data_IF_461544490294
#
_entry.id   IF_461544490294
#
_cell.length_a   1.000
_cell.length_b   1.000
_cell.length_c   1.000
_cell.angle_alpha   90.00
_cell.angle_beta   90.00
_cell.angle_gamma   90.00
#
_symmetry.space_group_name_H-M   'P 1'
#
loop_
_entity.id
_entity.type
_entity.pdbx_description
1 polymer ?
#
# COMPACT_ATOMS: atom_id res chain seq x y z
N UNK A 1 10.03 -38.34 15.91
CA UNK A 1 8.68 -36.65 15.31
C UNK A 1 8.04 -36.04 16.91
N UNK A 2 8.00 -36.87 18.19
CA UNK A 2 8.07 -36.45 19.12
C UNK A 2 8.94 -34.94 19.49
N UNK A 3 10.38 -35.31 18.99
CA UNK A 3 11.36 -33.97 18.75
C UNK A 3 10.95 -32.94 18.23
N UNK A 4 10.59 -32.78 17.12
CA UNK A 4 10.34 -31.88 16.57
C UNK A 4 9.14 -30.70 16.67
N UNK A 5 7.92 -31.26 17.13
CA UNK A 5 6.91 -30.92 18.21
C UNK A 5 7.37 -30.08 19.43
N UNK A 6 8.17 -30.57 19.94
CA UNK A 6 9.13 -30.19 21.19
C UNK A 6 9.46 -28.84 21.06
N UNK A 7 10.78 -29.38 19.89
CA UNK A 7 11.54 -27.93 19.83
C UNK A 7 10.21 -27.18 18.77
N UNK A 8 9.70 -26.84 17.77
CA UNK A 8 8.52 -26.14 17.48
C UNK A 8 8.00 -25.11 18.56
N UNK A 9 7.79 -25.74 19.25
CA UNK A 9 7.16 -25.48 20.84
C UNK A 9 8.22 -24.40 21.49
N UNK A 10 9.07 -24.89 21.96
CA UNK A 10 10.36 -24.23 22.30
C UNK A 10 10.85 -22.55 21.61
N UNK A 11 10.57 -23.25 19.93
CA UNK A 11 10.68 -21.81 19.27
C UNK A 11 9.60 -20.86 19.12
N UNK A 12 8.61 -21.28 19.56
CA UNK A 12 6.86 -20.80 19.52
C UNK A 12 7.61 -19.65 21.21
N UNK A 13 7.66 -20.35 21.99
CA UNK A 13 8.02 -20.01 23.68
C UNK A 13 9.12 -18.77 23.33
N UNK A 14 10.12 -18.85 22.70
CA UNK A 14 11.34 -18.01 22.38
C UNK A 14 10.89 -16.69 21.67
N UNK A 15 9.68 -17.40 20.35
CA UNK A 15 9.65 -15.96 19.82
C UNK A 15 8.53 -14.73 20.52
N UNK A 16 7.74 -15.57 21.42
CA UNK A 16 6.85 -15.14 22.61
C UNK A 16 7.94 -14.63 23.56
N UNK A 17 8.59 -14.70 23.73
CA UNK A 17 10.04 -14.37 24.85
C UNK A 17 10.45 -13.11 23.84
N UNK A 18 10.73 -13.16 22.88
CA UNK A 18 11.47 -12.33 22.33
C UNK A 18 10.42 -11.03 21.68
N UNK A 19 9.20 -10.96 21.64
CA UNK A 19 7.98 -10.38 21.52
C UNK A 19 8.16 -9.91 22.65
N UNK A 20 8.29 -9.91 23.77
CA UNK A 20 7.94 -9.31 24.89
C UNK A 20 8.94 -8.48 25.52
N UNK A 21 10.02 -9.45 25.30
CA UNK A 21 11.43 -8.59 25.57
C UNK A 21 11.48 -6.78 24.41
N UNK A 22 10.90 -7.34 22.99
CA UNK A 22 11.01 -6.05 22.26
C UNK A 22 10.21 -5.03 22.09
N UNK A 23 8.99 -5.55 22.94
CA UNK A 23 7.85 -4.28 23.63
C UNK A 23 8.45 -3.77 24.65
N UNK A 24 9.13 -4.40 25.62
CA UNK A 24 9.70 -3.72 27.24
C UNK A 24 10.47 -3.05 26.31
N UNK A 25 11.55 -3.11 25.72
CA UNK A 25 12.27 -2.24 24.59
C UNK A 25 11.92 -0.86 24.30
N UNK A 26 11.06 -1.57 23.51
CA UNK A 26 10.16 -0.39 23.06
C UNK A 26 9.50 0.38 24.05
N UNK A 27 9.06 0.08 24.83
CA UNK A 27 8.33 1.13 26.44
C UNK A 27 9.30 1.90 27.12
N UNK A 28 10.69 1.24 27.19
CA UNK A 28 11.91 1.81 27.86
C UNK A 28 12.45 2.94 26.43
N UNK A 29 12.42 2.55 25.61
CA UNK A 29 12.69 3.88 24.31
C UNK A 29 11.79 4.70 24.37
N UNK A 30 10.22 4.44 24.45
CA UNK A 30 9.97 5.42 24.20
C UNK A 30 9.83 6.49 25.40
N UNK A 31 9.87 5.81 27.13
CA UNK A 31 10.19 6.36 28.28
C UNK A 31 11.23 7.51 28.22
N UNK A 32 12.24 6.51 27.40
CA UNK A 32 13.47 7.79 27.66
C UNK A 32 13.00 8.75 26.35
N UNK A 33 12.75 8.38 25.23
CA UNK A 33 12.36 9.77 24.15
C UNK A 33 11.07 11.12 24.91
N UNK A 34 10.66 9.92 25.38
CA UNK A 34 9.47 11.36 26.37
C UNK A 34 10.46 12.05 27.77
N UNK A 35 11.59 10.86 28.52
CA UNK A 35 11.83 12.24 29.63
C UNK A 35 13.29 12.89 28.66
N UNK A 36 13.45 12.79 27.28
CA UNK A 36 14.70 13.31 27.05
C UNK A 36 13.46 14.74 25.77
N UNK A 37 13.40 15.53 26.88
CA UNK A 37 12.21 16.94 26.32
C UNK A 37 13.38 17.67 25.13
N UNK A 38 14.62 17.22 24.62
CA UNK A 38 15.85 18.06 24.00
C UNK A 38 15.69 17.36 22.64
N UNK A 39 14.70 16.10 22.78
CA UNK A 39 15.03 15.24 20.90
C UNK A 39 13.71 15.85 20.61
N UNK A 40 12.62 16.54 21.10
CA UNK A 40 11.32 16.84 20.68
C UNK A 40 11.94 18.66 19.63
N UNK A 41 12.69 18.85 19.47
CA UNK A 41 13.32 20.09 19.13
C UNK A 41 14.09 19.63 18.04
N UNK A 42 14.73 18.58 17.94
CA UNK A 42 15.74 18.17 16.39
C UNK A 42 14.75 18.13 15.10
N UNK A 43 15.25 18.53 13.88
CA UNK A 43 14.75 18.37 12.95
C UNK A 43 14.64 17.02 12.16
N UNK A 44 15.21 16.16 13.28
CA UNK A 44 15.41 14.46 12.78
C UNK A 44 14.46 13.52 14.35
N UNK A 45 13.56 14.44 14.88
CA UNK A 45 12.88 13.57 15.26
C UNK A 45 11.69 12.57 14.59
N UNK A 46 11.25 12.86 13.59
CA UNK A 46 11.06 11.84 12.42
C UNK A 46 11.49 10.38 12.57
N UNK A 47 12.87 10.29 12.30
CA UNK A 47 13.72 9.26 12.16
C UNK A 47 14.04 8.43 13.61
N UNK A 48 14.09 8.83 14.82
CA UNK A 48 13.58 8.03 15.83
C UNK A 48 12.15 7.74 16.00
N UNK A 49 10.95 8.15 15.58
CA UNK A 49 9.36 7.84 15.27
C UNK A 49 9.63 6.76 14.30
N UNK A 50 10.41 6.78 13.36
CA UNK A 50 10.18 5.63 11.82
C UNK A 50 10.61 4.24 13.07
N UNK A 51 12.22 4.91 13.37
CA UNK A 51 12.72 3.64 14.16
C UNK A 51 11.95 2.94 15.32
N UNK A 52 11.31 3.71 16.25
CA UNK A 52 10.37 2.90 17.14
C UNK A 52 9.30 2.39 16.06
N UNK A 53 8.71 2.91 15.36
CA UNK A 53 7.90 2.07 14.75
C UNK A 53 8.08 0.40 14.20
N UNK A 54 9.16 0.99 13.79
CA UNK A 54 10.10 -0.22 12.60
C UNK A 54 10.49 -1.25 13.93
N UNK A 55 10.76 -0.62 14.92
CA UNK A 55 10.89 -1.73 16.59
C UNK A 55 9.47 -2.53 16.84
N UNK A 56 8.58 -1.77 16.99
CA UNK A 56 7.16 -2.25 16.88
C UNK A 56 7.09 -3.36 16.28
N UNK A 57 7.00 -3.29 15.26
CA UNK A 57 6.91 -4.26 13.71
C UNK A 57 7.67 -5.62 13.96
N UNK A 58 9.03 -5.03 14.36
CA UNK A 58 10.19 -6.24 14.43
C UNK A 58 9.44 -6.94 15.28
N UNK A 59 9.07 -7.03 16.44
CA UNK A 59 8.14 -7.66 17.83
C UNK A 59 7.42 -8.75 17.13
N UNK A 60 6.68 -8.35 15.54
CA UNK A 60 6.11 -9.64 15.12
C UNK A 60 6.78 -10.16 13.90
N UNK A 61 7.98 -9.47 13.06
CA UNK A 61 7.92 -10.14 12.03
C UNK A 61 9.70 -10.95 12.56
N UNK A 62 10.90 -10.32 13.55
CA UNK A 62 11.61 -11.04 13.26
C UNK A 62 11.49 -12.21 14.17
N UNK A 63 10.47 -12.69 15.19
CA UNK A 63 10.21 -13.70 15.53
C UNK A 63 9.39 -15.30 14.16
N UNK A 64 8.49 -14.59 13.69
CA UNK A 64 7.85 -14.78 12.15
C UNK A 64 9.15 -15.47 11.13
N UNK A 65 10.05 -14.70 10.81
CA UNK A 65 11.17 -14.94 10.48
C UNK A 65 12.63 -15.84 10.74
N UNK A 66 12.61 -16.16 12.36
CA UNK A 66 13.19 -16.75 12.88
C UNK A 66 12.42 -18.17 12.48
N UNK A 67 11.39 -18.31 13.06
CA UNK A 67 10.62 -19.55 12.72
C UNK A 67 10.21 -20.12 11.86
N UNK A 68 10.53 -19.17 10.16
CA UNK A 68 10.84 -19.37 9.23
C UNK A 68 11.99 -20.38 8.50
N UNK A 69 13.10 -19.45 9.02
CA UNK A 69 13.84 -20.00 8.95
C UNK A 69 14.72 -21.24 9.43
N UNK A 70 14.15 -21.63 10.87
CA UNK A 70 14.30 -23.08 11.25
C UNK A 70 13.42 -23.79 10.59
N UNK A 71 12.11 -23.65 10.12
CA UNK A 71 10.99 -24.72 9.39
C UNK A 71 11.85 -25.17 8.07
N UNK A 72 12.65 -23.84 7.22
CA UNK A 72 13.42 -24.41 6.26
C UNK A 72 14.32 -25.18 6.52
N UNK A 73 15.05 -24.86 7.20
CA UNK A 73 16.68 -25.58 7.36
C UNK A 73 16.58 -27.13 8.23
N UNK A 74 15.05 -27.35 8.90
CA UNK A 74 14.69 -28.77 9.47
C UNK A 74 14.21 -29.61 8.30
N UNK A 75 13.73 -28.45 7.00
CA UNK A 75 12.85 -29.55 5.68
C UNK A 75 11.88 -30.02 6.97
N UNK A 76 10.85 -29.05 7.51
CA UNK A 76 9.91 -29.44 8.03
C UNK A 76 8.60 -30.12 7.52
N UNK A 77 9.03 -29.09 5.93
CA UNK A 77 7.32 -29.35 5.42
C UNK A 77 7.57 -30.85 4.62
N UNK A 78 8.53 -31.38 4.10
CA UNK A 78 8.97 -32.71 4.20
C UNK A 78 8.82 -33.59 4.39
N UNK A 79 9.06 -33.72 6.06
CA UNK A 79 8.80 -34.56 7.32
C UNK A 79 7.36 -34.86 8.14
N UNK A 80 6.38 -34.36 7.45
CA UNK A 80 5.03 -34.19 8.35
C UNK A 80 4.13 -34.87 7.44
N UNK A 81 3.01 -36.02 7.46
CA UNK A 81 1.70 -35.98 7.40
C UNK A 81 0.62 -34.52 8.12
N UNK A 82 -0.17 -34.28 7.13
CA UNK A 82 -0.74 -32.89 7.50
C UNK A 82 -2.08 -33.78 8.78
N UNK A 83 -1.82 -33.30 9.57
CA UNK A 83 -2.31 -34.27 10.91
C UNK A 83 -2.28 -33.13 11.93
N UNK A 84 -2.36 -31.98 12.02
CA UNK A 84 -2.39 -30.98 13.43
C UNK A 84 -3.15 -29.16 12.55
N UNK A 85 -3.39 -29.05 13.47
CA UNK A 85 -3.75 -27.61 13.43
C UNK A 85 -3.03 -26.60 13.24
N UNK A 86 -1.93 -26.70 13.90
CA UNK A 86 -0.75 -26.36 13.74
C UNK A 86 0.17 -26.67 12.92
N UNK A 87 0.38 -27.57 11.89
CA UNK A 87 1.07 -27.94 10.59
C UNK A 87 0.62 -27.54 9.74
N UNK A 88 -1.15 -27.40 9.54
CA UNK A 88 -1.25 -26.72 8.46
C UNK A 88 -1.53 -25.15 8.46
N UNK A 89 -1.26 -24.68 9.61
CA UNK A 89 -0.99 -23.14 10.00
C UNK A 89 -0.13 -22.91 9.52
N UNK A 90 0.89 -23.60 10.03
CA UNK A 90 2.72 -23.53 9.50
C UNK A 90 2.69 -23.46 8.04
N UNK A 91 1.50 -24.52 7.30
CA UNK A 91 2.27 -24.90 5.80
C UNK A 91 2.06 -24.14 5.27
N UNK A 92 0.48 -23.22 5.80
CA UNK A 92 0.11 -21.84 4.96
C UNK A 92 0.54 -20.85 5.11
N UNK A 93 1.61 -20.73 6.21
CA UNK A 93 2.11 -19.69 6.54
C UNK A 93 3.54 -19.63 5.45
N UNK A 94 4.28 -20.71 5.39
CA UNK A 94 5.53 -20.69 4.75
C UNK A 94 5.75 -21.64 3.52
N UNK A 95 4.80 -22.54 3.96
CA UNK A 95 5.06 -23.55 2.98
C UNK A 95 4.96 -23.37 1.71
N UNK A 96 5.76 -23.45 0.48
CA UNK A 96 5.56 -23.38 -0.76
C UNK A 96 4.80 -24.46 -1.29
N UNK A 97 4.00 -23.96 -1.93
CA UNK A 97 3.23 -25.47 -2.65
C UNK A 97 3.81 -25.90 -3.56
N UNK A 98 4.35 -27.61 -3.18
CA UNK A 98 5.37 -28.29 -3.74
C UNK A 98 5.24 -28.18 -5.73
N UNK A 99 4.66 -27.87 -6.17
CA UNK A 99 4.81 -27.54 -7.50
C UNK A 99 5.56 -26.14 -8.40
N UNK A 100 6.50 -26.46 -8.47
CA UNK A 100 7.25 -25.86 -9.19
C UNK A 100 6.39 -25.37 -10.21
N UNK A 101 5.45 -24.17 -10.96
CA UNK A 101 4.39 -24.11 -11.77
C UNK A 101 5.33 -23.32 -12.89
N UNK A 102 6.19 -24.17 -13.83
CA UNK A 102 6.79 -24.13 -14.72
C UNK A 102 6.82 -22.20 -14.74
N UNK A 103 8.36 -21.70 -15.13
CA UNK A 103 8.45 -20.40 -15.69
C UNK A 103 7.58 -20.83 -17.08
N UNK A 104 7.05 -19.52 -16.98
CA UNK A 104 6.00 -18.73 -17.93
C UNK A 104 4.29 -19.88 -18.28
N UNK A 105 3.58 -20.26 -17.29
CA UNK A 105 2.13 -20.32 -17.38
C UNK A 105 2.04 -18.76 -17.35
N UNK A 106 2.04 -17.88 -18.75
CA UNK A 106 0.82 -16.47 -18.38
C UNK A 106 -0.23 -16.90 -18.13
N UNK A 107 -0.71 -16.62 -17.59
CA UNK A 107 -2.08 -16.65 -17.58
C UNK A 107 -2.59 -16.54 -19.22
N UNK A 108 -3.38 -17.18 -19.77
CA UNK A 108 -4.06 -16.87 -21.41
C UNK A 108 -4.43 -15.67 -21.45
N UNK A 109 -3.45 -14.68 -21.63
CA UNK A 109 -4.19 -13.43 -22.29
C UNK A 109 -5.00 -14.02 -23.19
N UNK A 110 -6.62 -13.88 -22.69
CA UNK A 110 -7.26 -14.07 -23.89
C UNK A 110 -7.17 -12.44 -24.14
N UNK A 111 -7.09 -12.96 -25.41
CA UNK A 111 -6.96 -11.55 -26.36
C UNK A 111 -8.84 -10.94 -26.57
N UNK A 112 -8.55 -10.15 -25.99
CA UNK A 112 -10.06 -9.88 -25.30
C UNK A 112 -10.12 -8.52 -26.57
N UNK A 113 -10.59 -8.28 -27.35
CA UNK A 113 -10.74 -7.36 -28.41
C UNK A 113 -10.26 -6.06 -28.18
N UNK A 114 -9.42 -5.66 -28.69
CA UNK A 114 -8.99 -3.87 -28.21
C UNK A 114 -9.79 -3.12 -27.54
N UNK A 115 -10.82 -3.08 -27.97
CA UNK A 115 -12.44 -2.29 -27.60
C UNK A 115 -12.72 -2.68 -25.64
N UNK A 116 -12.48 -4.34 -25.46
CA UNK A 116 -12.41 -4.90 -24.07
C UNK A 116 -11.62 -4.65 -23.06
N UNK A 117 -10.12 -4.76 -23.61
CA UNK A 117 -9.66 -4.04 -22.62
C UNK A 117 -9.29 -2.54 -22.41
N UNK A 118 -9.61 -1.93 -23.40
CA UNK A 118 -9.69 0.11 -23.35
C UNK A 118 -10.84 0.05 -22.43
N UNK A 119 -12.15 -0.49 -22.44
CA UNK A 119 -13.68 -0.62 -21.48
C UNK A 119 -13.13 -0.85 -19.97
N UNK A 120 -11.74 -2.22 -19.95
CA UNK A 120 -11.20 -1.94 -18.49
C UNK A 120 -10.38 -1.45 -17.80
N UNK A 121 -9.73 -0.60 -19.22
CA UNK A 121 -8.65 0.08 -18.78
C UNK A 121 -9.77 1.46 -18.19
N UNK A 122 -10.48 1.79 -18.71
CA UNK A 122 -11.68 3.32 -18.43
C UNK A 122 -12.70 3.15 -17.02
N UNK A 123 -12.88 1.28 -16.94
CA UNK A 123 -13.03 0.74 -15.43
C UNK A 123 -12.54 1.26 -14.42
N UNK A 124 -11.31 0.63 -14.36
CA UNK A 124 -10.32 0.82 -13.54
C UNK A 124 -10.28 2.54 -13.28
N UNK A 125 -9.69 3.37 -14.48
CA UNK A 125 -9.41 4.73 -14.28
C UNK A 125 -10.27 5.06 -13.78
N UNK A 126 -11.82 4.99 -13.92
CA UNK A 126 -13.18 6.19 -13.58
C UNK A 126 -13.23 5.41 -11.94
N UNK A 127 -13.53 3.85 -11.76
CA UNK A 127 -13.70 3.24 -10.39
C UNK A 127 -12.55 3.77 -9.43
N UNK A 128 -11.34 4.06 -9.95
CA UNK A 128 -10.41 4.03 -8.49
C UNK A 128 -9.99 5.76 -8.30
N UNK A 129 -10.52 6.72 -9.28
CA UNK A 129 -11.09 7.67 -9.05
C UNK A 129 -12.16 8.46 -8.17
N UNK A 130 -13.27 7.89 -8.30
CA UNK A 130 -14.15 7.41 -7.42
C UNK A 130 -14.38 7.09 -5.96
N UNK A 131 -14.07 5.87 -6.21
CA UNK A 131 -13.83 5.37 -4.85
C UNK A 131 -12.50 5.88 -3.84
N UNK A 132 -11.18 7.11 -4.43
CA UNK A 132 -10.68 7.54 -3.39
C UNK A 132 -10.78 8.62 -3.48
N UNK A 133 -11.92 8.94 -3.91
CA UNK A 133 -12.28 11.19 -4.22
C UNK A 133 -13.98 10.31 -2.84
N UNK A 134 -14.54 9.25 -2.67
CA UNK A 134 -15.18 9.29 -1.99
C UNK A 134 -14.83 8.44 -0.63
N UNK A 135 -13.79 7.82 -0.60
CA UNK A 135 -13.20 7.30 0.64
C UNK A 135 -12.39 8.87 1.33
N UNK A 136 -11.45 9.99 0.20
CA UNK A 136 -11.06 10.86 1.04
C UNK A 136 -12.05 11.82 1.88
N UNK A 137 -13.01 11.95 1.27
CA UNK A 137 -14.17 12.61 1.36
C UNK A 137 -14.69 11.68 3.34
N UNK A 138 -15.13 11.08 2.82
CA UNK A 138 -15.40 10.37 4.64
C UNK A 138 -14.70 10.33 5.00
N UNK A 139 -12.87 10.20 5.06
CA UNK A 139 -12.47 10.52 5.67
C UNK A 139 -11.83 11.67 6.31
N UNK A 140 -11.91 12.81 5.86
CA UNK A 140 -12.10 14.16 6.12
C UNK A 140 -13.46 14.71 7.07
N UNK A 141 -14.64 14.18 6.61
CA UNK A 141 -15.83 13.98 7.45
C UNK A 141 -15.43 13.58 9.07
N UNK A 142 -15.16 12.02 8.58
CA UNK A 142 -14.77 11.72 10.14
C UNK A 142 -13.81 12.20 10.93
N UNK A 143 -12.79 12.70 10.64
CA UNK A 143 -11.76 13.44 10.91
C UNK A 143 -11.85 14.99 11.60
N UNK A 144 -12.35 15.65 10.98
CA UNK A 144 -12.76 16.74 11.19
C UNK A 144 -14.31 17.35 12.07
N UNK A 145 -15.36 16.26 11.53
CA UNK A 145 -16.74 16.77 12.33
C UNK A 145 -16.55 16.06 13.70
N UNK A 146 -17.76 16.78 14.83
CA UNK A 146 -18.07 16.23 16.11
C UNK A 146 -19.41 15.30 15.54
N UNK A 147 -19.01 14.41 16.70
CA UNK A 147 -20.17 13.47 16.76
C UNK A 147 -20.67 13.61 17.94
N UNK A 148 -22.33 14.33 17.68
CA UNK A 148 -22.90 14.11 19.04
C UNK A 148 -23.19 12.93 20.06
N UNK A 149 -23.40 12.39 20.55
CA UNK A 149 -23.61 11.44 21.12
C UNK A 149 -24.90 11.49 22.38
N UNK A 150 -25.30 9.80 22.43
CA UNK A 150 -26.79 10.03 22.99
C UNK A 150 -27.26 11.27 24.33
N UNK A 151 -26.01 11.23 25.16
CA UNK A 151 -26.10 11.91 26.37
C UNK A 151 -25.60 13.43 26.18
N UNK A 152 -25.86 14.07 24.47
CA UNK A 152 -25.64 15.52 24.09
C UNK A 152 -24.30 15.71 24.37
N UNK A 153 -23.39 15.22 24.36
CA UNK A 153 -21.67 15.25 24.72
C UNK A 153 -21.80 15.12 22.91
N UNK A 154 -20.32 16.33 22.75
CA UNK A 154 -19.79 16.68 21.45
C UNK A 154 -18.03 15.68 21.70
N UNK A 155 -18.07 14.64 20.85
CA UNK A 155 -16.83 13.92 20.86
C UNK A 155 -16.63 14.21 19.81
N UNK A 156 -14.83 14.11 19.39
CA UNK A 156 -13.97 14.41 18.02
C UNK A 156 -13.47 13.03 18.21
N UNK A 157 -13.09 12.85 16.73
CA UNK A 157 -12.39 11.22 16.50
C UNK A 157 -11.25 11.59 16.15
N UNK A 158 -10.10 11.33 16.97
CA UNK A 158 -8.78 11.32 17.11
C UNK A 158 -8.09 10.48 17.13
N UNK A 159 -8.19 9.38 16.52
CA UNK A 159 -7.43 7.84 16.33
C UNK A 159 -7.30 7.13 15.30
N UNK A 160 -6.35 8.25 14.63
CA UNK A 160 -6.14 7.60 12.61
C UNK A 160 -5.74 6.49 12.82
N UNK A 161 -4.98 5.45 13.77
CA UNK A 161 -4.37 4.48 13.42
C UNK A 161 -5.82 3.50 13.50
N UNK A 162 -6.97 3.83 14.56
CA UNK A 162 -8.12 2.56 14.67
C UNK A 162 -8.78 2.86 13.35
N UNK A 163 -8.96 3.65 12.31
CA UNK A 163 -9.38 4.26 11.29
C UNK A 163 -9.15 3.02 10.36
N UNK A 164 -7.18 3.08 10.33
CA UNK A 164 -6.77 2.57 9.21
C UNK A 164 -7.00 1.02 9.57
N UNK A 165 -6.78 0.13 10.78
CA UNK A 165 -7.14 -0.85 11.39
C UNK A 165 -8.40 -1.10 11.26
N UNK A 166 -9.61 -0.64 10.93
CA UNK A 166 -10.90 -0.83 10.52
C UNK A 166 -10.89 -1.28 9.19
N UNK A 167 -10.00 -0.44 8.54
CA UNK A 167 -10.64 -0.34 6.63
C UNK A 167 -9.77 -1.81 6.35
N UNK A 168 -8.96 -2.21 6.94
CA UNK A 168 -7.66 -3.07 6.65
C UNK A 168 -8.62 -4.67 7.15
N UNK A 169 -8.98 -3.85 8.81
CA UNK A 169 -10.02 -5.67 8.92
C UNK A 169 -11.41 -6.00 7.96
N UNK A 170 -12.17 -4.67 8.10
CA UNK A 170 -13.22 -5.02 6.95
C UNK A 170 -12.81 -5.22 5.11
N UNK A 171 -11.74 -4.69 4.74
CA UNK A 171 -11.05 -5.47 3.25
C UNK A 171 -10.75 -6.80 3.74
N UNK A 172 -9.89 -7.13 4.82
CA UNK A 172 -10.00 -8.45 4.90
C UNK A 172 -11.15 -9.79 5.12
N UNK A 173 -12.18 -8.87 5.88
CA UNK A 173 -13.23 -9.87 5.88
C UNK A 173 -14.13 -10.05 4.86
N UNK A 174 -14.08 -8.46 3.94
CA UNK A 174 -14.71 -8.40 2.50
C UNK A 174 -14.75 -9.53 1.68
N UNK A 175 -13.04 -9.79 1.69
CA UNK A 175 -12.17 -10.74 0.80
C UNK A 175 -12.49 -12.04 0.83
N UNK A 176 -12.44 -12.06 2.67
CA UNK A 176 -12.14 -13.74 2.84
C UNK A 176 -13.71 -13.90 2.79
N UNK A 177 -15.05 -13.68 2.91
CA UNK A 177 -16.56 -13.84 2.74
C UNK A 177 -16.63 -13.63 1.02
N UNK A 178 -15.85 -13.28 0.33
CA UNK A 178 -16.25 -13.38 -1.12
C UNK A 178 -15.71 -14.85 -1.66
N UNK A 179 -14.51 -14.92 -0.96
CA UNK A 179 -13.05 -16.09 -1.40
C UNK A 179 -13.92 -17.12 -1.13
N UNK A 180 -14.55 -17.37 -0.16
CA UNK A 180 -15.39 -18.45 0.60
C UNK A 180 -16.84 -18.62 -0.37
N UNK A 181 -17.50 -17.66 -0.53
CA UNK A 181 -18.46 -17.50 -1.37
C UNK A 181 -18.43 -18.42 -2.81
N UNK A 182 -17.49 -17.93 -3.40
CA UNK A 182 -16.59 -18.49 -4.46
C UNK A 182 -15.89 -19.13 -4.70
N UNK A 183 -16.30 -20.22 -3.54
CA UNK A 183 -15.04 -21.18 -3.13
C UNK A 183 -14.07 -21.81 -3.90
N UNK A 184 -13.00 -20.49 -3.52
CA UNK A 184 -11.67 -20.10 -4.07
C UNK A 184 -10.64 -20.63 -2.83
N UNK A 185 -9.43 -20.69 -3.01
CA UNK A 185 -8.87 -20.83 -2.38
C UNK A 185 -8.56 -19.50 -1.71
N UNK A 186 -8.24 -19.91 -0.30
CA UNK A 186 -7.78 -18.56 0.57
C UNK A 186 -6.19 -18.00 0.31
N UNK A 187 -5.49 -18.81 -0.25
CA UNK A 187 -4.16 -18.58 0.05
C UNK A 187 -3.45 -19.16 -1.24
N UNK A 188 -3.01 -18.19 -2.41
CA UNK A 188 -2.16 -18.69 -3.65
C UNK A 188 -1.00 -18.73 -3.72
N UNK A 189 -0.25 -17.67 -2.46
CA UNK A 189 0.72 -17.77 -2.45
C UNK A 189 1.43 -18.25 -1.00
N UNK A 190 2.76 -18.76 -0.84
CA UNK A 190 2.72 -18.58 0.97
C UNK A 190 2.53 -17.35 1.26
N UNK A 191 2.46 -16.86 2.76
CA UNK A 191 1.40 -16.08 3.22
C UNK A 191 2.45 -14.94 3.53
N UNK A 192 3.65 -15.86 4.07
CA UNK A 192 4.94 -14.66 4.33
C UNK A 192 5.37 -13.79 3.03
N UNK A 193 5.53 -14.25 1.76
CA UNK A 193 5.42 -13.27 0.78
C UNK A 193 4.90 -12.05 0.97
N UNK A 194 3.35 -12.15 1.04
CA UNK A 194 2.43 -11.05 1.18
C UNK A 194 3.24 -10.08 2.55
N UNK A 195 3.97 -10.67 3.50
CA UNK A 195 4.40 -9.77 4.21
C UNK A 195 5.14 -8.48 4.21
N UNK A 196 5.56 -9.01 2.81
CA UNK A 196 6.91 -7.77 2.26
C UNK A 196 5.65 -6.34 1.81
N UNK A 197 5.06 -7.38 1.35
CA UNK A 197 3.63 -6.08 0.70
C UNK A 197 3.17 -5.01 1.69
N UNK A 198 2.74 -5.71 2.81
CA UNK A 198 2.19 -5.21 3.57
C UNK A 198 3.06 -4.36 4.36
N UNK A 199 4.51 -4.81 5.38
CA UNK A 199 5.31 -4.08 6.04
C UNK A 199 5.67 -3.01 4.32
N UNK A 200 6.34 -2.55 3.16
CA UNK A 200 6.42 -1.67 2.49
C UNK A 200 5.09 -0.26 2.66
N UNK A 201 3.98 -0.81 2.36
CA UNK A 201 2.65 -0.34 2.15
C UNK A 201 2.48 0.71 3.65
N UNK A 202 2.96 0.01 4.42
CA UNK A 202 2.47 0.69 6.21
C UNK A 202 3.55 1.35 6.12
N UNK A 203 5.28 1.58 5.96
CA UNK A 203 6.16 2.53 6.03
C UNK A 203 5.79 3.44 5.08
N UNK A 204 5.12 3.40 3.94
CA UNK A 204 4.95 4.31 3.07
C UNK A 204 3.78 4.96 3.59
N UNK A 205 3.02 4.52 3.85
CA UNK A 205 1.62 5.37 4.29
C UNK A 205 2.17 6.37 5.56
N UNK A 206 2.92 5.97 6.73
CA UNK A 206 3.48 6.62 7.43
C UNK A 206 4.58 8.02 6.91
N UNK A 207 5.44 7.51 6.02
CA UNK A 207 6.08 8.31 5.60
C UNK A 207 5.59 9.44 5.26
N UNK A 208 4.51 9.09 4.15
CA UNK A 208 3.72 9.92 3.07
C UNK A 208 2.87 11.03 4.10
N UNK A 209 2.32 10.63 5.46
CA UNK A 209 2.16 11.54 6.80
C UNK A 209 2.90 12.31 7.55
N UNK A 210 4.02 11.83 7.73
CA UNK A 210 5.07 12.67 8.35
C UNK A 210 6.18 13.17 7.36
N UNK A 211 5.69 13.52 5.96
CA UNK A 211 6.43 14.44 5.13
C UNK A 211 5.40 15.46 4.93
N UNK A 212 4.28 15.45 5.64
CA UNK A 212 3.48 16.70 5.30
C UNK A 212 3.90 17.91 6.81
N UNK A 213 4.11 17.48 7.23
CA UNK A 213 4.83 18.11 8.78
C UNK A 213 6.07 19.12 7.66
N UNK A 214 6.55 18.80 6.79
CA UNK A 214 8.27 19.32 6.51
C UNK A 214 8.34 19.84 5.65
N UNK A 215 6.81 19.80 4.63
CA UNK A 215 6.60 19.17 3.09
C UNK A 215 5.17 19.91 2.85
N UNK A 216 4.96 21.39 1.87
CA UNK A 216 3.57 21.32 1.50
C UNK A 216 2.87 20.34 0.67
N UNK A 217 1.43 20.53 0.92
CA UNK A 217 0.94 19.04 0.14
C UNK A 217 1.24 19.29 -1.44
N UNK A 218 1.21 20.50 -1.92
CA UNK A 218 1.42 20.53 -3.17
C UNK A 218 3.16 20.13 -3.62
N UNK A 219 3.73 20.40 -2.76
CA UNK A 219 5.11 19.59 -3.43
C UNK A 219 5.45 18.14 -2.91
N UNK A 220 4.79 17.95 -1.89
CA UNK A 220 4.38 16.46 -1.96
C UNK A 220 3.29 15.67 -2.74
N UNK A 221 2.24 16.00 -3.59
CA UNK A 221 1.69 15.64 -4.91
C UNK A 221 2.80 15.84 -6.27
N UNK A 222 3.60 16.22 -6.14
CA UNK A 222 4.57 16.80 -7.13
C UNK A 222 5.68 15.51 -7.14
N UNK A 223 5.94 15.23 -5.90
CA UNK A 223 6.90 13.84 -5.62
C UNK A 223 6.16 12.86 -6.02
N UNK A 224 4.97 12.88 -5.48
CA UNK A 224 3.95 11.43 -5.88
C UNK A 224 4.34 11.18 -7.71
N UNK A 225 4.05 12.49 -8.35
CA UNK A 225 3.93 12.15 -9.90
C UNK A 225 5.44 11.59 -10.56
N UNK A 226 6.64 12.00 -9.63
CA UNK A 226 7.55 11.72 -10.57
C UNK A 226 7.67 9.96 -9.78
N UNK A 227 7.05 9.57 -9.06
CA UNK A 227 7.32 8.21 -9.05
C UNK A 227 7.30 7.12 -10.06
N UNK A 228 6.74 7.24 -11.26
CA UNK A 228 6.76 6.23 -12.40
C UNK A 228 8.47 5.41 -12.92
N UNK A 229 9.11 6.91 -12.60
CA UNK A 229 10.67 6.13 -13.17
C UNK A 229 11.12 5.01 -12.03
N UNK A 230 10.98 5.23 -10.18
CA UNK A 230 11.10 4.38 -9.71
C UNK A 230 10.60 3.23 -9.57
N UNK A 231 9.20 3.12 -9.92
CA UNK A 231 8.30 1.84 -10.38
C UNK A 231 9.05 1.17 -11.11
N UNK A 232 9.39 1.82 -12.57
CA UNK A 232 10.09 1.26 -13.64
C UNK A 232 11.50 0.34 -13.13
N UNK A 233 12.44 1.40 -12.52
CA UNK A 233 13.75 0.68 -11.26
C UNK A 233 12.74 -0.79 -11.16
N UNK A 234 11.98 -0.71 -9.60
CA UNK A 234 11.78 -1.87 -9.17
C UNK A 234 11.17 -2.71 -9.63
N UNK A 235 10.40 -2.54 -10.81
CA UNK A 235 9.86 -3.74 -11.51
C UNK A 235 11.51 -4.65 -12.30
N UNK A 236 11.74 -3.84 -12.61
CA UNK A 236 13.49 -4.02 -13.28
C UNK A 236 14.64 -4.93 -12.19
N UNK A 237 14.39 -4.47 -11.58
CA UNK A 237 15.33 -5.61 -9.83
C UNK A 237 14.72 -6.78 -9.37
N UNK A 238 13.14 -6.10 -9.19
CA UNK A 238 12.32 -7.65 -8.30
C UNK A 238 12.21 -8.49 -9.72
N UNK A 239 11.30 -8.35 -10.66
CA UNK A 239 10.89 -8.84 -12.15
C UNK A 239 12.08 -9.20 -13.01
N UNK A 240 12.77 -8.65 -13.24
CA UNK A 240 13.36 -8.31 -14.11
C UNK A 240 12.69 -8.26 -15.54
N UNK A 241 11.75 -7.20 -15.66
CA UNK A 241 11.06 -6.93 -16.24
C UNK A 241 11.78 -6.36 -16.90
N UNK A 242 11.45 -6.86 -18.71
CA UNK A 242 12.29 -5.65 -19.60
C UNK A 242 11.22 -4.49 -20.05
N UNK A 243 11.30 -3.82 -20.19
CA UNK A 243 10.62 -2.57 -21.00
C UNK A 243 10.96 -1.88 -22.35
N UNK A 244 10.17 -1.67 -23.00
CA UNK A 244 10.01 -0.97 -24.12
C UNK A 244 10.55 0.65 -24.06
N UNK A 245 11.18 0.48 -25.23
CA UNK A 245 11.94 2.21 -24.88
C UNK A 245 10.51 3.13 -25.35
N UNK A 246 9.17 2.54 -25.66
CA UNK A 246 8.34 3.74 -25.45
C UNK A 246 7.77 4.23 -24.02
N UNK A 247 7.91 3.22 -23.32
CA UNK A 247 7.56 3.17 -21.57
C UNK A 247 8.70 3.85 -20.90
N UNK A 248 9.83 4.44 -21.08
CA UNK A 248 11.06 5.32 -21.03
C UNK A 248 10.02 6.52 -21.42
N UNK A 249 10.05 7.06 -23.19
CA UNK A 249 9.75 8.11 -23.35
C UNK A 249 8.29 8.59 -22.74
N UNK A 250 7.56 7.89 -22.02
CA UNK A 250 6.34 7.85 -21.50
C UNK A 250 6.46 8.26 -20.09
N UNK A 251 7.26 7.97 -19.37
CA UNK A 251 7.60 8.17 -18.08
C UNK A 251 8.09 9.51 -18.01
N UNK A 252 9.25 9.47 -18.94
CA UNK A 252 10.68 10.85 -18.93
C UNK A 252 9.33 12.20 -19.51
N UNK A 253 8.18 12.07 -20.01
CA UNK A 253 7.11 12.85 -20.79
C UNK A 253 6.98 13.17 -19.61
N UNK A 254 5.58 12.23 -18.80
CA UNK A 254 4.51 12.27 -17.32
C UNK A 254 5.96 13.55 -16.44
N UNK A 255 6.77 12.99 -16.43
CA UNK A 255 8.18 13.65 -15.28
C UNK A 255 8.24 15.08 -15.99
N UNK A 256 8.45 15.62 -17.10
CA UNK A 256 8.51 16.75 -17.50
C UNK A 256 7.47 17.62 -17.23
N UNK A 257 6.28 17.25 -17.46
CA UNK A 257 5.05 17.69 -17.74
C UNK A 257 4.51 17.69 -16.53
N UNK A 258 4.54 17.14 -15.32
CA UNK A 258 4.23 17.56 -14.13
C UNK A 258 5.33 18.34 -13.85
N UNK A 259 6.21 18.78 -14.06
CA UNK A 259 7.68 19.39 -13.54
C UNK A 259 7.24 20.99 -14.41
N UNK A 260 7.03 20.62 -15.49
CA UNK A 260 6.11 22.52 -15.85
C UNK A 260 4.92 22.51 -15.24
N UNK A 261 4.38 21.88 -14.86
CA UNK A 261 2.77 21.89 -14.34
C UNK A 261 2.85 22.69 -13.43
N UNK A 262 4.40 22.36 -12.19
CA UNK A 262 4.46 22.63 -11.01
C UNK A 262 4.62 23.95 -11.24
N UNK A 263 6.20 24.27 -11.89
CA UNK A 263 6.50 25.70 -12.14
C UNK A 263 5.87 26.94 -12.61
N UNK A 264 4.49 26.29 -13.63
CA UNK A 264 3.30 27.05 -13.68
C UNK A 264 2.40 27.46 -12.70
N UNK A 265 2.38 26.76 -11.84
CA UNK A 265 1.25 26.84 -10.63
C UNK A 265 1.51 27.57 -9.65
N UNK A 266 2.67 28.17 -9.98
CA UNK A 266 3.43 29.18 -8.89
C UNK A 266 3.14 30.37 -9.52
N UNK A 267 2.54 31.24 -8.53
CA UNK A 267 2.24 32.59 -8.56
C UNK A 267 3.41 33.31 -7.43
N UNK A 268 4.27 34.59 -7.88
CA UNK A 268 5.07 34.89 -6.61
C UNK A 268 4.95 34.76 -5.13
N UNK A 269 3.98 34.12 -4.66
CA UNK A 269 4.14 33.74 -3.26
C UNK A 269 4.77 32.61 -2.98
N UNK A 270 6.18 32.42 -2.43
CA UNK A 270 6.60 32.09 -1.79
C UNK A 270 6.37 30.02 -2.19
N UNK A 271 7.02 29.06 -2.55
CA UNK A 271 7.28 28.26 -1.86
C UNK A 271 8.17 28.26 -0.52
N UNK A 272 6.97 28.17 0.53
CA UNK A 272 7.99 27.91 1.68
C UNK A 272 9.55 27.28 1.42
N UNK A 273 10.33 28.14 1.50
CA UNK A 273 11.83 27.42 1.65
C UNK A 273 11.78 26.87 2.41
N UNK A 274 11.05 25.98 3.27
CA UNK A 274 10.77 24.82 4.19
C UNK A 274 10.83 23.41 4.04
N UNK A 275 11.64 23.33 2.60
CA UNK A 275 11.42 22.33 2.04
C UNK A 275 13.03 21.61 2.95
N UNK A 276 12.80 21.13 4.19
CA UNK A 276 13.53 20.59 5.12
C UNK A 276 14.08 19.16 4.43
N UNK A 277 15.74 18.98 4.38
CA UNK A 277 16.20 17.89 3.74
C UNK A 277 15.29 16.39 4.52
N UNK A 278 14.96 16.34 6.08
CA UNK A 278 14.20 15.96 6.00
C UNK A 278 12.66 15.10 5.44
N UNK A 279 11.96 16.62 5.23
CA UNK A 279 11.09 16.23 4.23
C UNK A 279 11.35 15.30 3.00
N UNK A 280 12.24 16.10 1.89
CA UNK A 280 13.07 14.75 0.62
C UNK A 280 13.20 13.57 1.29
N UNK A 281 14.07 13.62 2.33
CA UNK A 281 14.44 12.30 2.59
C UNK A 281 13.40 11.12 3.15
N UNK A 282 11.90 11.82 3.53
CA UNK A 282 10.63 11.03 3.68
C UNK A 282 9.81 10.60 2.55
N UNK A 283 10.30 12.02 1.68
CA UNK A 283 8.92 11.66 0.15
C UNK A 283 9.83 10.77 -0.93
N UNK A 284 11.48 10.63 -0.33
CA UNK A 284 11.87 9.64 -1.27
C UNK A 284 11.92 8.14 -0.61
N UNK A 285 11.95 8.26 0.51
CA UNK A 285 11.70 6.46 1.49
C UNK A 285 10.04 6.33 1.26
N UNK A 286 8.74 7.15 0.88
CA UNK A 286 7.96 6.90 0.72
C UNK A 286 7.39 6.52 -0.48
N UNK A 287 8.45 6.83 -1.90
CA UNK A 287 7.82 6.67 -2.99
C UNK A 287 8.66 5.21 -3.36
N UNK A 288 10.40 5.04 -2.51
CA UNK A 288 10.83 3.94 -3.04
C UNK A 288 10.10 2.65 -2.43
N UNK A 289 9.11 2.87 -1.50
CA UNK A 289 8.50 1.60 -0.62
C UNK A 289 7.03 1.30 -1.46
N UNK A 290 6.69 2.60 -1.87
CA UNK A 290 5.12 2.32 -2.40
C UNK A 290 5.74 1.66 -4.02
N UNK A 291 6.88 2.03 -4.71
CA UNK A 291 7.36 1.65 -6.03
C UNK A 291 7.67 -0.03 -5.62
N UNK A 292 7.92 -0.06 -4.44
CA UNK A 292 8.55 -1.66 -4.51
C UNK A 292 7.04 -2.61 -3.97
N UNK A 293 6.16 -1.69 -3.13
CA UNK A 293 4.78 -2.73 -3.08
C UNK A 293 4.14 -2.80 -4.33
N UNK A 294 3.88 -2.33 -5.19
CA UNK A 294 3.44 -2.44 -6.38
C UNK A 294 3.96 -2.73 -7.50
N UNK A 295 5.53 -3.12 -7.29
CA UNK A 295 6.57 -4.01 -8.18
C UNK A 295 6.34 -5.43 -7.86
N UNK A 296 6.61 -5.47 -6.16
CA UNK A 296 6.26 -6.78 -5.86
C UNK A 296 5.07 -7.31 -5.96
N UNK A 297 4.09 -7.21 -5.62
CA UNK A 297 2.53 -7.13 -6.40
C UNK A 297 2.44 -7.82 -7.96
N UNK A 298 2.63 -7.03 -8.16
CA UNK A 298 2.95 -7.37 -10.27
C UNK A 298 3.34 -8.53 -10.13
N UNK A 299 4.98 -8.46 -9.43
CA UNK A 299 5.58 -10.14 -9.14
C UNK A 299 5.18 -11.32 -8.69
N UNK A 300 4.05 -11.17 -7.55
CA UNK A 300 3.20 -12.20 -7.18
C UNK A 300 2.33 -12.85 -8.11
N UNK A 301 1.25 -11.72 -8.83
CA UNK A 301 0.60 -12.19 -9.53
C UNK A 301 1.10 -12.75 -10.85
N UNK A 302 2.59 -12.51 -11.29
CA UNK A 302 3.04 -13.32 -12.11
C UNK A 302 3.58 -14.48 -12.03
N UNK A 303 4.22 -14.67 -10.79
CA UNK A 303 4.88 -16.00 -9.90
C UNK A 303 3.80 -17.00 -9.53
N UNK A 304 2.39 -16.58 -9.14
CA UNK A 304 2.07 -17.19 -8.47
C UNK A 304 0.34 -17.07 -9.05
N UNK A 305 -0.21 -16.49 -9.69
CA UNK A 305 -1.08 -16.54 -10.72
C UNK A 305 -2.58 -16.39 -9.59
N UNK A 306 -1.84 -15.75 -8.46
CA UNK A 306 -2.83 -14.79 -7.52
C UNK A 306 -4.01 -14.24 -8.13
N UNK A 307 -5.04 -14.64 -7.83
CA UNK A 307 -6.71 -13.43 -7.51
C UNK A 307 -6.32 -12.45 -7.62
N UNK A 308 -7.31 -11.10 -7.83
CA UNK A 308 -6.89 -9.89 -7.13
C UNK A 308 -7.87 -9.72 -5.29
N UNK A 309 -8.57 -10.64 -5.35
CA UNK A 309 -9.18 -11.09 -4.25
C UNK A 309 -8.09 -11.42 -3.32
N UNK A 310 -7.60 -12.62 -3.48
CA UNK A 310 -6.65 -13.48 -2.87
C UNK A 310 -5.27 -12.50 -2.52
N UNK A 311 -4.83 -11.06 -3.54
CA UNK A 311 -3.97 -10.24 -2.81
C UNK A 311 -4.61 -9.45 -1.94
N UNK A 312 -5.72 -9.25 -2.02
CA UNK A 312 -6.70 -8.34 -1.39
C UNK A 312 -6.72 -9.06 0.52
N UNK A 313 -6.83 -10.24 0.34
CA UNK A 313 -6.80 -11.04 1.78
C UNK A 313 -5.35 -10.90 2.56
N UNK A 314 -4.85 -11.48 1.71
CA UNK A 314 -3.09 -11.74 2.03
C UNK A 314 -2.19 -10.80 2.54
N UNK A 315 -2.41 -9.64 2.08
CA UNK A 315 -2.05 -8.03 1.99
C UNK A 315 -3.09 -7.67 3.66
N UNK A 316 -3.68 -7.51 3.63
CA UNK A 316 -4.76 -7.11 4.57
C UNK A 316 -4.52 -8.08 5.75
N UNK A 317 -4.62 -8.96 5.82
CA UNK A 317 -4.52 -10.47 6.82
C UNK A 317 -3.29 -9.73 7.82
N UNK A 318 -1.84 -9.70 6.87
CA UNK A 318 -0.48 -8.61 7.40
C UNK A 318 -0.60 -7.81 8.17
N UNK A 319 -1.63 -6.43 7.43
CA UNK A 319 -1.54 -5.31 7.54
C UNK A 319 -2.42 -5.18 8.56
N UNK A 320 -3.05 -5.84 9.12
CA UNK A 320 -4.30 -6.23 10.39
C UNK A 320 -3.22 -6.36 11.53
N UNK A 321 -2.65 -7.64 11.42
CA UNK A 321 -1.74 -7.87 12.40
C UNK A 321 -0.72 -6.97 12.78
N UNK A 322 -0.28 -6.03 11.87
CA UNK A 322 1.03 -4.82 12.22
C UNK A 322 0.31 -4.17 13.13
N UNK A 323 -1.15 -3.56 12.20
CA UNK A 323 -1.31 -2.62 12.59
C UNK A 323 -2.24 -2.31 14.00
N UNK A 324 -2.55 -3.79 14.56
CA UNK A 324 -3.07 -4.22 15.71
C UNK A 324 -2.02 -3.85 16.62
N UNK A 325 -1.01 -4.54 16.51
CA UNK A 325 0.52 -4.62 17.00
C UNK A 325 0.59 -2.90 17.92
N UNK A 326 0.52 -2.28 16.59
CA UNK A 326 0.54 -0.87 16.70
C UNK A 326 -0.42 -0.23 18.01
N UNK A 327 -1.43 -0.59 17.50
CA UNK A 327 -2.96 0.02 18.27
C UNK A 327 -2.94 -0.55 19.68
N UNK A 328 -2.36 -1.74 20.04
CA UNK A 328 -1.92 -2.48 21.31
C UNK A 328 -1.33 -1.64 22.21
N UNK A 329 -0.11 -0.80 21.65
CA UNK A 329 0.58 0.13 22.62
C UNK A 329 0.33 1.21 22.67
N UNK A 330 -0.60 1.73 21.87
CA UNK A 330 -1.92 3.06 22.50
C UNK A 330 -2.67 3.10 23.08
N UNK A 331 -3.14 3.52 24.54
CA UNK A 331 -4.49 3.54 25.58
C UNK A 331 -5.55 4.08 24.98
N UNK A 332 -5.59 4.55 23.44
CA UNK A 332 -6.69 5.08 22.81
C UNK A 332 -8.04 4.56 22.55
N UNK A 333 -7.31 3.19 22.18
CA UNK A 333 -8.47 2.39 21.37
C UNK A 333 -9.58 2.06 22.21
N UNK A 334 -9.66 2.08 23.69
CA UNK A 334 -11.10 1.88 23.97
C UNK A 334 -12.21 2.75 24.44
N UNK A 335 -11.48 4.10 23.91
CA UNK A 335 -12.23 5.46 23.19
C UNK A 335 -12.50 5.28 22.27
N UNK A 336 -12.05 4.87 21.24
CA UNK A 336 -12.69 4.84 20.02
C UNK A 336 -13.36 3.22 19.62
N UNK A 337 -13.38 2.72 19.91
CA UNK A 337 -14.14 1.49 20.42
C UNK A 337 -16.02 1.91 20.67
N UNK A 338 -15.79 2.68 21.55
CA UNK A 338 -17.27 3.34 22.40
C UNK A 338 -17.74 4.00 21.05
N UNK A 339 -17.21 4.92 20.65
CA UNK A 339 -17.76 5.63 19.06
C UNK A 339 -18.05 4.51 18.50
N UNK A 340 -17.47 3.40 17.98
CA UNK A 340 -18.16 2.74 17.55
C UNK A 340 -20.13 2.26 17.51
N UNK A 341 -20.16 2.61 18.80
CA UNK A 341 -21.39 2.04 19.45
C UNK A 341 -22.49 3.21 18.49
N UNK A 342 -21.89 4.19 18.35
CA UNK A 342 -22.93 5.76 17.56
C UNK A 342 -23.21 4.89 16.27
N UNK A 343 -24.66 5.00 15.87
CA UNK A 343 -24.45 4.48 14.60
C UNK A 343 -24.38 5.17 13.26
N UNK A 344 -24.14 6.93 13.84
CA UNK A 344 -24.13 7.68 12.26
C UNK A 344 -22.44 7.11 12.20
N UNK A 345 -21.62 7.06 12.72
CA UNK A 345 -19.84 7.11 12.74
C UNK A 345 -19.80 5.48 12.68
N UNK A 346 -20.79 4.61 13.23
CA UNK A 346 -20.50 3.30 12.60
C UNK A 346 -20.96 3.16 11.07
N UNK A 347 -21.77 4.03 10.91
CA UNK A 347 -22.05 3.85 9.16
C UNK A 347 -20.84 4.76 8.22
N UNK A 348 -20.60 5.84 8.65
CA UNK A 348 -19.79 6.58 8.31
C UNK A 348 -18.18 5.39 7.95
N UNK A 349 -17.90 4.86 9.33
CA UNK A 349 -16.87 3.74 8.96
C UNK A 349 -17.03 2.81 8.02
N UNK A 350 -18.23 2.18 8.10
CA UNK A 350 -18.56 1.05 7.10
C UNK A 350 -18.32 1.87 5.80
N UNK A 351 -18.77 2.97 5.99
CA UNK A 351 -19.00 3.44 4.49
C UNK A 351 -16.97 3.53 3.85
N UNK A 352 -16.78 4.41 4.20
CA UNK A 352 -15.01 4.21 4.59
C UNK A 352 -14.92 2.93 4.40
N UNK A 353 -14.85 2.01 5.10
CA UNK A 353 -13.92 0.74 4.79
C UNK A 353 -14.85 0.32 3.44
N UNK A 354 -15.66 0.19 3.24
CA UNK A 354 -16.35 -0.14 1.89
C UNK A 354 -15.86 -0.04 0.70
N UNK A 355 -15.92 1.62 0.32
CA UNK A 355 -15.12 2.18 -0.34
C UNK A 355 -13.25 2.10 -0.61
N UNK A 356 -12.95 2.32 0.82
CA UNK A 356 -11.41 1.48 1.03
C UNK A 356 -10.98 0.04 0.25
N UNK A 357 -12.18 -1.13 0.71
CA UNK A 357 -11.77 -2.43 0.05
C UNK A 357 -12.01 -2.00 -1.35
N UNK A 358 -12.96 -1.71 -1.75
CA UNK A 358 -13.35 -1.42 -3.32
C UNK A 358 -12.24 -0.89 -3.90
N UNK A 359 -11.46 0.40 -3.59
CA UNK A 359 -10.48 1.00 -3.98
C UNK A 359 -9.30 0.05 -4.18
N UNK A 360 -8.67 -1.01 -3.18
CA UNK A 360 -7.98 -1.96 -2.80
C UNK A 360 -7.71 -3.02 -4.13
N UNK A 361 -9.09 -3.51 -3.92
CA UNK A 361 -9.67 -4.49 -5.13
C UNK A 361 -9.18 -3.80 -6.65
N UNK A 362 -9.54 -2.95 -6.61
CA UNK A 362 -9.34 -2.10 -7.97
C UNK A 362 -7.79 -2.14 -8.21
N UNK A 363 -6.68 -1.39 -7.57
CA UNK A 363 -5.36 -1.30 -7.82
C UNK A 363 -5.10 -2.88 -7.94
N UNK A 364 -5.25 -3.85 -7.23
CA UNK A 364 -4.62 -4.94 -7.37
C UNK A 364 -5.35 -5.66 -8.81
N UNK A 365 -6.35 -5.07 -9.29
CA UNK A 365 -6.99 -5.47 -10.87
C UNK A 365 -6.43 -4.87 -11.77
N UNK A 366 -5.64 -3.68 -11.32
CA UNK A 366 -5.15 -2.84 -12.22
C UNK A 366 -3.51 -3.38 -12.44
N UNK A 367 -3.30 -3.50 -11.18
CA UNK A 367 -1.48 -4.25 -11.06
C UNK A 367 -1.67 -5.94 -11.87
N UNK A 368 -2.67 -6.50 -11.56
CA UNK A 368 -2.37 -7.68 -12.65
C UNK A 368 -2.75 -7.91 -14.19
N UNK A 369 -3.34 -6.80 -14.40
CA UNK A 369 -4.28 -6.84 -15.50
C UNK A 369 -3.56 -6.12 -16.45
N UNK A 370 -2.92 -5.09 -16.56
CA UNK A 370 -2.20 -3.71 -16.82
C UNK A 370 -0.59 -3.59 -16.48
N UNK A 371 -0.03 -4.10 -15.17
CA UNK A 371 0.65 -4.49 -14.40
C UNK A 371 0.81 -2.38 -13.74
N UNK A 372 1.99 -2.82 -12.73
CA UNK A 372 2.39 -1.91 -12.10
C UNK A 372 2.89 -0.27 -12.43
N UNK A 373 3.18 -0.32 -13.88
CA UNK A 373 4.01 0.99 -14.24
C UNK A 373 2.35 1.68 -14.29
N UNK A 374 1.36 0.50 -15.71
CA UNK A 374 0.14 0.99 -16.15
C UNK A 374 -0.54 2.13 -14.62
N UNK A 375 -0.78 0.66 -13.51
CA UNK A 375 -1.47 1.39 -12.37
C UNK A 375 -0.62 3.05 -11.66
N UNK A 376 0.74 3.19 -11.92
CA UNK A 376 1.63 4.30 -11.30
C UNK A 376 0.86 5.37 -12.04
N UNK A 377 0.58 5.53 -13.72
CA UNK A 377 0.50 6.52 -14.43
C UNK A 377 -1.51 6.84 -14.38
N UNK A 378 -2.15 5.87 -13.87
CA UNK A 378 -3.46 6.14 -13.46
C UNK A 378 -3.54 7.03 -12.32
N UNK A 379 -2.72 6.55 -11.08
CA UNK A 379 -2.36 6.96 -9.91
C UNK A 379 -1.63 8.19 -10.11
N UNK A 380 -0.87 8.95 -11.03
CA UNK A 380 -0.75 10.05 -11.04
C UNK A 380 -1.46 11.08 -11.57
N UNK A 381 -2.25 10.55 -13.11
CA UNK A 381 -3.04 11.27 -13.55
C UNK A 381 -4.23 11.55 -12.47
N UNK A 382 -4.84 10.88 -11.63
CA UNK A 382 -5.93 11.07 -10.77
C UNK A 382 -5.40 12.55 -9.76
N UNK A 383 -3.90 12.59 -9.54
CA UNK A 383 -3.79 13.44 -8.84
C UNK A 383 -3.37 15.22 -9.59
N UNK A 384 -2.89 14.51 -10.77
CA UNK A 384 -3.07 15.88 -11.67
C UNK A 384 -4.87 16.05 -12.10
N UNK A 385 -5.24 15.27 -11.75
CA UNK A 385 -7.10 15.85 -12.04
C UNK A 385 -7.51 16.52 -10.85
N UNK A 386 -7.28 16.19 -9.85
CA UNK A 386 -7.09 16.81 -8.19
C UNK A 386 -6.63 17.93 -8.35
N UNK A 387 -5.62 18.29 -8.69
CA UNK A 387 -5.55 19.76 -8.54
C UNK A 387 -6.05 20.30 -9.31
N UNK A 388 -6.31 19.86 -10.92
CA UNK A 388 -6.57 20.65 -11.88
C UNK A 388 -8.25 20.99 -11.11
N UNK A 389 -8.74 20.19 -10.60
CA UNK A 389 -10.32 20.70 -9.97
C UNK A 389 -10.07 21.68 -8.73
N UNK A 390 -9.04 21.61 -7.83
CA UNK A 390 -8.65 22.62 -6.91
C UNK A 390 -8.65 23.66 -7.69
N UNK A 391 -7.76 23.94 -8.99
CA UNK A 391 -7.31 25.44 -9.19
C UNK A 391 -8.44 25.79 -9.58
N UNK A 392 -9.72 24.80 -10.61
CA UNK A 392 -10.80 25.80 -10.82
C UNK A 392 -11.55 25.94 -9.78
N UNK A 393 -11.89 25.46 -9.29
CA UNK A 393 -12.62 25.46 -7.76
C UNK A 393 -12.73 26.58 -6.84
N UNK A 394 -11.01 26.82 -6.88
CA UNK A 394 -10.58 27.97 -5.98
C UNK A 394 -10.44 29.21 -6.91
N UNK A 395 -10.59 29.20 -7.62
CA UNK A 395 -10.22 30.11 -9.06
C UNK A 395 -8.44 30.55 -8.80
N UNK A 396 -7.66 29.53 -8.86
CA UNK A 396 -6.47 29.89 -9.12
C UNK A 396 -5.93 30.28 -10.25
N UNK A 397 -4.83 31.09 -10.41
CA UNK A 397 -4.62 31.41 -12.14
C UNK A 397 -3.59 30.33 -12.62
N UNK A 398 -4.07 29.72 -13.57
CA UNK A 398 -3.26 28.56 -13.77
C UNK A 398 -2.33 29.05 -14.89
N UNK A 399 -0.95 29.46 -14.90
CA UNK A 399 -0.08 29.93 -16.05
C UNK A 399 -0.46 29.50 -17.06
N UNK A 400 0.63 29.58 -18.14
CA UNK A 400 0.93 29.20 -19.46
C UNK A 400 1.80 27.96 -19.24
N UNK A 401 2.71 27.63 -18.21
CA UNK A 401 3.27 26.80 -18.23
C UNK A 401 2.54 25.78 -17.34
N UNK A 402 1.20 25.95 -17.02
CA UNK A 402 0.77 25.32 -15.92
C UNK A 402 -0.04 24.54 -17.03
N UNK A 403 -0.98 24.84 -17.46
CA UNK A 403 -1.44 24.58 -19.15
C UNK A 403 -0.81 23.46 -19.78
N UNK A 404 0.39 23.81 -20.39
CA UNK A 404 1.41 22.91 -21.10
C UNK A 404 1.64 22.16 -20.65
N UNK A 405 2.00 21.98 -18.95
CA UNK A 405 2.29 20.43 -18.61
C UNK A 405 1.44 19.75 -18.43
N UNK A 406 0.29 20.13 -18.31
CA UNK A 406 -1.12 19.07 -18.01
C UNK A 406 -1.39 18.57 -19.66
N UNK A 407 -1.06 19.26 -20.27
CA UNK A 407 -1.56 18.91 -21.69
C UNK A 407 -0.28 17.97 -22.76
N UNK A 408 0.95 18.18 -21.74
CA UNK A 408 1.97 17.10 -22.26
C UNK A 408 2.15 15.85 -20.99
N UNK A 409 1.45 16.00 -19.72
CA UNK A 409 1.09 14.87 -19.22
C UNK A 409 -0.13 13.96 -19.87
N UNK A 410 -0.93 14.33 -20.31
CA UNK A 410 -2.38 13.60 -20.82
C UNK A 410 -1.78 13.14 -22.07
N UNK A 411 -0.96 13.85 -23.38
CA UNK A 411 -0.27 13.41 -24.69
C UNK A 411 0.67 12.54 -24.03
N UNK A 412 1.21 12.51 -22.89
CA UNK A 412 2.58 11.20 -22.80
C UNK A 412 1.43 9.88 -22.28
N UNK A 413 0.68 10.13 -21.55
CA UNK A 413 -0.28 9.02 -20.99
C UNK A 413 -1.05 8.15 -22.65
N UNK A 414 -1.78 9.34 -23.31
CA UNK A 414 -2.18 8.77 -24.94
C UNK A 414 -1.07 8.05 -26.30
N UNK A 415 0.06 8.72 -26.18
CA UNK A 415 1.37 8.81 -26.24
C UNK A 415 1.22 6.95 -25.63
N UNK A 416 1.84 6.57 -24.80
CA UNK A 416 1.80 5.22 -24.27
C UNK A 416 1.03 4.13 -24.45
N UNK A 417 0.20 4.82 -24.36
CA UNK A 417 -1.36 3.66 -24.65
C UNK A 417 -1.50 3.02 -26.28
N UNK A 418 -1.18 4.22 -27.14
CA UNK A 418 -0.86 4.31 -28.48
C UNK A 418 0.32 3.42 -28.80
N UNK A 419 1.06 3.30 -28.13
CA UNK A 419 2.60 3.04 -28.71
C UNK A 419 2.30 1.23 -28.52
N UNK A 420 1.71 1.33 -27.56
CA UNK A 420 1.44 -0.12 -26.60
C UNK A 420 0.71 -0.96 -27.47
N UNK A 421 -0.43 -0.32 -27.98
CA UNK A 421 -1.88 -0.89 -28.88
C UNK A 421 -0.99 -1.03 -30.16
N UNK A 422 0.01 -0.35 -30.84
CA UNK A 422 0.71 -0.69 -31.91
C UNK A 422 1.80 -1.92 -31.90
N UNK A 423 2.31 -1.39 -30.87
CA UNK A 423 3.26 -2.67 -31.09
C UNK A 423 2.85 -4.03 -30.38
N UNK A 424 1.48 -3.93 -30.27
CA UNK A 424 0.79 -5.40 -29.77
C UNK A 424 0.30 -5.70 -30.87
N UNK A 425 -0.22 -5.15 -32.11
CA UNK A 425 -0.25 -5.29 -33.63
C UNK A 425 0.90 -5.80 -34.16
N UNK A 426 1.50 -5.52 -33.76
CA UNK A 426 3.00 -6.04 -34.52
C UNK A 426 3.87 -7.64 -34.38
N UNK A 427 3.52 -7.88 -32.94
CA UNK A 427 3.74 -9.48 -32.82
C UNK A 427 2.99 -9.97 -33.60
N UNK A 428 3.24 -10.58 -34.21
CA UNK A 428 2.90 -11.99 -35.02
C UNK A 428 2.56 -13.06 -34.30
N UNK A 429 0.99 -13.41 -34.33
CA UNK A 429 0.92 -14.22 -33.88
C UNK A 429 1.89 -15.32 -33.85
N UNK A 430 2.60 -15.94 -32.98
CA UNK A 430 3.20 -16.89 -32.85
C UNK A 430 2.45 -18.27 -32.65
N UNK A 431 1.78 -19.31 -34.01
CA UNK A 431 1.14 -20.49 -33.80
C UNK A 431 2.09 -21.25 -33.37
#
# INVERSE_FOLDING_TARGET
MMNSRIIVGLVGISCVLMTWIFAQLYHELLNAYEQSGKLMVMEYTWFFRLLLNLAGYATVLLPGFILYKYLDKSNYFDKIGNTSCISRTLFACFGEPGERIPETVKLPKVDEGTSREGFELAFCFTGLMSAYLVWGLLQEKIMTQNYVMADGTLIKFNDSQFLVFINRLSAFLIAVGRLLCSHQPLVAAPLYKFSYCSVTNIISAWCQYEALKYVSFPTQVLSKSCKVIPVMLMGKLISRKKYELYEYVTAVLISIGMVLFIFGSHDDSTVSTVTTMSGLTLLALYMLCDSFTSSWQGALFTRYSCTSLQMLCGVNLFSCVLTASALAQHNTTIYSLRLLQHPVFAFDCLLLSASSAVGQLLIYRTIARFGAVVFTIIMTLRQAVSILLSCLVYGHVISVGGVLGVMLVFAAVFLGVYCRQRLRKRRPANV
#
